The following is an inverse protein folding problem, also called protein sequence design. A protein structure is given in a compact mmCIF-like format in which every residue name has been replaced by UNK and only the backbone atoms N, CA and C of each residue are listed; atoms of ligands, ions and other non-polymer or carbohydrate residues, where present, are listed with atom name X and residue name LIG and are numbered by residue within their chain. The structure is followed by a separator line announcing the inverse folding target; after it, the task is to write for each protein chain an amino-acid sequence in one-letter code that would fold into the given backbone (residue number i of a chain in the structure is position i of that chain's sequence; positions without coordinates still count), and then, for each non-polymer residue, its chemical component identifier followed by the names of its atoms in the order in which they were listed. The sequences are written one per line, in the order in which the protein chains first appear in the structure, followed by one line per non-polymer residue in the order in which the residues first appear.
data_IF_995258688123
#
_entry.id   IF_995258688123
#
_cell.length_a   1.000
_cell.length_b   1.000
_cell.length_c   1.000
_cell.angle_alpha   90.00
_cell.angle_beta   90.00
_cell.angle_gamma   90.00
#
_symmetry.space_group_name_H-M   'P 1'
#
loop_
_entity.id
_entity.type
_entity.pdbx_description
1 polymer ?
#
# COMPACT_ATOMS: atom_id res chain seq x y z
N UNK A 1 -4.05 24.32 2.98
CA UNK A 1 -3.66 22.48 3.24
C UNK A 1 -3.16 22.23 4.19
N UNK A 2 -3.47 20.94 4.85
CA UNK A 2 -2.46 20.13 5.44
C UNK A 2 -2.49 18.82 4.92
N UNK A 3 -0.89 18.56 4.78
CA UNK A 3 -0.78 16.88 4.70
C UNK A 3 -0.61 16.29 6.37
N UNK A 4 -1.14 15.50 6.87
CA UNK A 4 -0.35 14.45 7.43
C UNK A 4 -0.59 12.98 7.11
N UNK A 5 0.68 12.56 7.30
CA UNK A 5 1.32 11.25 7.08
C UNK A 5 1.78 10.55 8.29
N UNK A 6 1.31 10.35 9.25
CA UNK A 6 1.07 9.99 10.13
C UNK A 6 0.06 9.37 11.04
N UNK A 7 0.29 8.44 12.19
CA UNK A 7 -0.97 7.73 12.86
C UNK A 7 -0.71 6.60 14.06
N UNK A 8 -1.59 6.31 13.86
CA UNK A 8 -1.81 5.17 15.44
C UNK A 8 -1.86 4.40 14.60
N UNK A 9 -2.57 2.39 14.80
CA UNK A 9 -3.30 1.43 14.77
C UNK A 9 -4.11 1.33 15.04
N UNK A 10 -4.74 2.52 15.89
CA UNK A 10 -5.95 2.54 17.07
C UNK A 10 -7.13 2.99 15.60
N UNK A 11 -8.40 2.11 15.60
CA UNK A 11 -9.37 2.67 14.85
C UNK A 11 -10.30 3.14 15.89
N UNK A 12 -9.94 4.30 15.91
CA UNK A 12 -11.27 5.24 17.07
C UNK A 12 -11.27 6.78 16.29
N UNK A 13 -12.57 6.87 15.86
CA UNK A 13 -13.22 8.23 15.03
C UNK A 13 -13.05 9.54 16.33
N UNK A 14 -12.60 8.83 17.60
CA UNK A 14 -12.85 10.35 18.99
C UNK A 14 -11.35 10.25 19.24
N UNK A 15 -10.68 9.44 19.01
CA UNK A 15 -9.09 9.70 19.07
C UNK A 15 -8.46 11.20 18.83
N UNK A 16 -8.09 11.99 19.86
CA UNK A 16 -7.06 13.19 19.82
C UNK A 16 -6.87 13.99 18.38
N UNK A 17 -6.34 12.36 17.60
CA UNK A 17 -5.52 13.15 15.99
C UNK A 17 -6.86 13.29 15.47
N UNK A 18 -7.72 12.17 15.08
CA UNK A 18 -8.88 12.32 14.34
C UNK A 18 -9.85 13.42 14.71
N UNK A 19 -10.26 13.83 15.54
CA UNK A 19 -10.54 14.96 16.67
C UNK A 19 -10.55 16.42 15.80
N UNK A 20 -8.89 16.54 15.99
CA UNK A 20 -7.94 17.91 15.55
C UNK A 20 -8.04 17.74 14.09
N UNK A 21 -7.94 16.71 13.54
CA UNK A 21 -8.17 17.26 11.90
C UNK A 21 -9.73 17.35 11.53
N UNK A 22 -10.69 16.81 11.96
CA UNK A 22 -11.62 17.72 12.26
C UNK A 22 -12.01 18.94 12.71
N UNK A 23 -11.83 19.21 13.29
CA UNK A 23 -12.12 20.91 14.02
C UNK A 23 -10.77 21.86 13.49
N UNK A 24 -9.82 21.31 12.56
CA UNK A 24 -8.70 21.70 11.64
C UNK A 24 -9.67 22.11 10.05
N UNK A 25 -10.40 20.86 10.08
CA UNK A 25 -11.09 21.16 8.67
C UNK A 25 -12.40 21.81 8.92
N UNK A 26 -13.06 22.13 9.86
CA UNK A 26 -14.38 23.02 10.32
C UNK A 26 -14.03 23.81 10.43
N UNK A 27 -12.53 24.75 10.59
CA UNK A 27 -11.85 26.01 10.47
C UNK A 27 -11.56 26.06 9.15
N UNK A 28 -11.66 25.48 8.17
CA UNK A 28 -12.14 26.11 6.72
C UNK A 28 -10.67 25.41 6.33
N UNK A 29 -9.59 24.44 7.06
CA UNK A 29 -8.69 23.74 6.50
C UNK A 29 -8.89 22.58 5.25
N UNK A 30 -8.36 22.88 4.62
CA UNK A 30 -8.45 21.39 3.53
C UNK A 30 -7.34 20.53 4.23
N UNK A 31 -8.01 19.16 5.11
CA UNK A 31 -6.79 18.38 5.48
C UNK A 31 -6.87 17.13 4.58
N UNK A 32 -5.21 16.33 4.58
CA UNK A 32 -5.64 14.91 4.17
C UNK A 32 -4.85 14.35 5.05
N UNK A 33 -4.96 13.04 4.94
CA UNK A 33 -4.27 12.17 5.96
C UNK A 33 -3.69 11.13 5.41
N UNK A 34 -2.98 9.47 5.91
CA UNK A 34 -2.78 8.22 5.30
C UNK A 34 -3.81 7.67 6.15
N UNK A 35 -4.53 6.41 5.16
CA UNK A 35 -5.29 5.84 5.67
C UNK A 35 -4.70 4.83 6.74
N UNK A 36 -3.23 4.11 6.99
CA UNK A 36 -2.54 3.29 7.54
C UNK A 36 -1.96 2.69 6.46
N UNK A 37 -1.15 1.41 7.09
CA UNK A 37 -0.48 0.33 6.53
C UNK A 37 -0.57 -0.87 7.21
N UNK A 38 -1.67 -1.24 7.67
CA UNK A 38 -2.12 -2.50 8.42
C UNK A 38 -3.08 -3.23 7.88
N UNK A 39 -3.44 -3.15 6.72
CA UNK A 39 -4.17 -3.70 5.48
C UNK A 39 -3.78 -5.51 5.49
N UNK A 40 -4.10 -6.83 5.20
CA UNK A 40 -5.47 -6.17 4.42
C UNK A 40 -6.88 -6.73 5.49
N UNK A 41 -6.94 -7.05 6.47
CA UNK A 41 -7.72 -7.40 6.96
C UNK A 41 -8.90 -5.93 7.20
N UNK A 42 -10.14 -6.22 7.17
CA UNK A 42 -11.55 -5.38 7.40
C UNK A 42 -10.77 -5.05 9.06
N UNK A 43 -10.99 -3.52 8.93
CA UNK A 43 -11.08 -2.55 10.14
C UNK A 43 -9.91 -2.19 10.89
N UNK A 44 -8.94 -2.09 9.92
CA UNK A 44 -7.55 -2.21 10.18
C UNK A 44 -7.20 0.03 9.97
N UNK A 45 -8.03 0.37 9.75
CA UNK A 45 -8.47 2.04 9.75
C UNK A 45 -7.53 2.46 10.95
N UNK A 46 -6.51 3.18 10.54
CA UNK A 46 -5.79 3.68 12.23
C UNK A 46 -6.39 5.14 12.18
N UNK A 47 -6.20 5.95 13.46
CA UNK A 47 -6.56 7.29 13.78
C UNK A 47 -5.19 8.06 13.58
N UNK A 48 -5.32 9.08 12.61
CA UNK A 48 -6.41 9.81 12.02
C UNK A 48 -7.04 9.77 11.13
N UNK A 49 -6.72 8.39 10.04
CA UNK A 49 -7.36 7.88 9.11
C UNK A 49 -9.12 7.73 8.95
N UNK A 50 -9.44 7.55 10.22
CA UNK A 50 -10.78 8.18 10.91
C UNK A 50 -11.12 8.76 11.12
N UNK A 51 -10.80 10.17 10.74
CA UNK A 51 -11.76 11.47 10.57
C UNK A 51 -12.62 11.67 9.86
N UNK A 52 -13.59 12.03 10.01
CA UNK A 52 -15.23 12.33 9.45
C UNK A 52 -14.96 13.09 8.34
N UNK A 53 -14.56 14.02 8.56
CA UNK A 53 -14.50 15.10 7.46
C UNK A 53 -12.90 15.28 6.67
N UNK A 54 -11.64 14.96 7.26
CA UNK A 54 -10.85 15.27 6.62
C UNK A 54 -10.68 13.92 5.31
N UNK A 55 -9.65 14.28 4.69
CA UNK A 55 -9.47 13.02 3.29
C UNK A 55 -8.62 12.32 3.69
N UNK A 56 -9.31 11.18 4.01
CA UNK A 56 -8.55 9.61 4.10
C UNK A 56 -8.12 8.69 3.08
N UNK A 57 -6.73 8.31 3.05
CA UNK A 57 -6.01 8.15 1.48
C UNK A 57 -5.49 6.55 1.76
N UNK A 58 -5.99 6.20 0.89
CA UNK A 58 -5.50 4.33 0.74
C UNK A 58 -4.35 4.40 -0.13
N UNK A 59 -3.72 3.61 -0.47
CA UNK A 59 -2.51 3.24 -0.99
C UNK A 59 -2.99 1.83 -2.28
N UNK A 60 -2.40 2.83 -3.87
CA UNK A 60 -2.75 1.98 -4.69
C UNK A 60 -1.41 1.56 -5.36
N UNK A 61 -0.72 0.92 -6.49
CA UNK A 61 0.62 1.06 -7.19
C UNK A 61 -0.50 1.90 -8.02
N UNK A 62 0.79 2.99 -9.01
CA UNK A 62 1.11 3.12 -10.12
C UNK A 62 1.23 2.45 -11.27
N UNK A 63 0.94 2.48 -12.44
CA UNK A 63 1.29 1.81 -13.60
C UNK A 63 2.99 1.42 -13.19
N UNK A 64 2.69 0.55 -12.80
CA UNK A 64 4.80 0.00 -12.79
C UNK A 64 5.34 -1.64 -13.40
N UNK A 65 6.13 -1.66 -13.96
CA UNK A 65 6.78 -2.99 -14.42
C UNK A 65 7.48 -3.80 -13.12
N UNK A 66 6.16 -4.18 -12.23
CA UNK A 66 6.59 -5.38 -11.57
C UNK A 66 7.60 -6.64 -11.86
N UNK A 67 8.34 -7.45 -10.64
CA UNK A 67 8.80 -8.74 -11.29
C UNK A 67 7.91 -9.57 -10.30
N UNK A 68 7.38 -10.28 -11.21
CA UNK A 68 7.16 -11.93 -10.96
C UNK A 68 7.73 -12.94 -10.57
N UNK A 69 7.63 -13.32 -9.34
CA UNK A 69 7.90 -14.99 -9.96
C UNK A 69 7.34 -15.92 -10.61
N UNK A 70 8.24 -16.98 -11.26
CA UNK A 70 7.42 -18.17 -11.28
C UNK A 70 8.37 -19.12 -11.28
N UNK A 71 7.10 -20.08 -9.76
CA UNK A 71 7.69 -21.12 -9.84
C UNK A 71 8.10 -22.57 -11.04
N UNK A 72 9.18 -23.15 -10.67
CA UNK A 72 9.05 -24.37 -11.99
C UNK A 72 7.81 -25.20 -12.14
N UNK A 73 6.68 -25.36 -12.51
CA UNK A 73 6.19 -26.60 -12.53
C UNK A 73 4.65 -25.67 -11.97
N UNK A 74 4.32 -24.41 -12.10
CA UNK A 74 3.76 -23.65 -11.84
C UNK A 74 3.21 -22.87 -13.03
N UNK A 75 2.23 -22.10 -13.55
CA UNK A 75 1.28 -21.01 -13.84
C UNK A 75 1.64 -20.02 -13.71
N UNK A 76 1.33 -19.91 -12.43
CA UNK A 76 1.01 -18.96 -10.77
C UNK A 76 2.04 -18.12 -11.27
N UNK A 77 1.84 -16.41 -11.18
CA UNK A 77 3.28 -15.59 -11.47
C UNK A 77 2.81 -14.83 -9.99
N UNK A 78 3.62 -15.08 -8.97
CA UNK A 78 3.46 -14.16 -7.73
C UNK A 78 4.42 -12.90 -7.38
N UNK A 79 3.57 -11.83 -7.17
CA UNK A 79 3.87 -10.50 -7.36
C UNK A 79 5.63 -10.65 -6.23
N UNK A 80 6.86 -10.01 -6.94
CA UNK A 80 7.54 -9.56 -5.77
C UNK A 80 7.31 -8.45 -5.11
N UNK A 81 7.40 -8.12 -3.93
CA UNK A 81 7.48 -6.89 -3.24
C UNK A 81 8.88 -6.70 -2.94
N UNK A 82 8.77 -5.20 -3.25
CA UNK A 82 10.11 -4.66 -2.79
C UNK A 82 10.61 -4.66 -1.58
N UNK A 83 11.64 -4.80 -0.87
CA UNK A 83 12.06 -5.05 0.62
C UNK A 83 12.46 -3.08 0.28
N UNK A 84 12.13 -2.04 1.30
CA UNK A 84 12.39 -0.96 1.02
C UNK A 84 13.63 -0.81 1.64
N UNK A 85 14.62 0.03 0.64
CA UNK A 85 16.01 0.73 1.50
C UNK A 85 17.18 -0.35 0.39
N UNK A 86 16.55 -1.77 -0.57
CA UNK A 86 17.52 -2.67 -1.28
C UNK A 86 17.51 -2.10 -2.67
N UNK A 87 18.08 -2.78 -3.32
CA UNK A 87 18.25 -2.18 -4.64
C UNK A 87 16.91 -3.46 -5.32
N UNK A 88 16.34 -2.45 -6.20
CA UNK A 88 15.44 -2.53 -7.19
C UNK A 88 15.71 -4.38 -7.78
N UNK A 89 14.92 -5.19 -7.67
CA UNK A 89 15.07 -6.07 -8.38
C UNK A 89 15.67 -6.43 -9.80
N UNK A 90 16.02 -7.00 -9.90
CA UNK A 90 17.37 -7.15 -11.59
C UNK A 90 17.54 -8.25 -12.05
N UNK A 91 17.19 -9.31 -11.29
CA UNK A 91 17.37 -10.65 -11.48
C UNK A 91 16.42 -11.07 -12.76
N UNK A 92 16.92 -11.11 -14.58
CA UNK A 92 16.11 -11.23 -15.19
C UNK A 92 16.58 -12.44 -16.17
N UNK A 93 16.75 -13.72 -15.43
CA UNK A 93 17.50 -15.12 -15.99
C UNK A 93 16.81 -16.20 -14.50
N UNK A 94 16.84 -17.39 -15.29
CA UNK A 94 17.01 -18.38 -14.31
C UNK A 94 17.65 -18.33 -13.11
N UNK A 95 17.71 -18.84 -11.94
CA UNK A 95 18.34 -18.80 -11.02
C UNK A 95 18.39 -19.61 -9.87
N UNK A 96 19.06 -20.30 -9.33
CA UNK A 96 18.81 -21.27 -8.75
C UNK A 96 18.76 -20.53 -7.52
N UNK A 97 17.50 -21.28 -6.29
CA UNK A 97 17.70 -20.57 -5.25
C UNK A 97 17.56 -21.79 -4.13
N UNK A 98 18.58 -21.51 -2.77
CA UNK A 98 18.64 -22.02 -1.87
C UNK A 98 17.19 -22.11 -0.62
N UNK A 99 16.98 -22.63 0.03
CA UNK A 99 17.07 -22.68 1.52
C UNK A 99 17.30 -22.00 2.64
N UNK A 100 17.45 -21.32 2.88
CA UNK A 100 18.10 -19.87 3.72
C UNK A 100 17.82 -19.91 5.06
N UNK A 101 16.84 -20.89 5.95
CA UNK A 101 16.97 -20.74 7.03
C UNK A 101 16.06 -19.36 7.25
N UNK A 102 16.80 -19.10 8.66
CA UNK A 102 16.16 -18.42 9.57
C UNK A 102 17.76 -16.92 8.68
N UNK A 103 17.95 -17.06 7.86
CA UNK A 103 19.56 -16.08 7.36
C UNK A 103 20.52 -15.88 8.38
N UNK A 104 20.71 -17.15 9.49
CA UNK A 104 22.04 -17.09 10.23
C UNK A 104 23.26 -17.54 9.22
N UNK A 105 24.44 -17.31 9.79
CA UNK A 105 25.66 -17.55 8.87
C UNK A 105 25.63 -19.40 8.28
N UNK A 106 25.30 -19.73 9.24
CA UNK A 106 25.46 -21.21 9.57
C UNK A 106 24.22 -22.01 8.37
N UNK A 107 22.93 -21.49 8.19
CA UNK A 107 21.80 -21.75 7.53
C UNK A 107 22.38 -21.18 5.47
N UNK A 108 22.91 -20.29 5.53
CA UNK A 108 23.73 -19.86 4.06
C UNK A 108 24.72 -20.42 3.44
N UNK A 109 25.39 -21.57 4.13
CA UNK A 109 26.13 -22.97 3.09
C UNK A 109 25.67 -23.33 2.46
N UNK A 110 26.55 -22.63 0.79
CA UNK A 110 26.14 -23.18 -0.27
C UNK A 110 25.23 -21.75 -0.98
N UNK A 111 25.15 -20.66 -0.38
CA UNK A 111 24.22 -19.80 -1.17
C UNK A 111 25.54 -19.36 -1.98
N UNK A 112 26.30 -19.79 -2.42
CA UNK A 112 26.92 -18.42 -3.52
C UNK A 112 27.00 -18.81 -4.94
N UNK A 113 26.47 -17.65 -5.48
CA UNK A 113 25.79 -17.55 -6.97
C UNK A 113 24.25 -18.07 -6.70
N UNK A 114 23.57 -17.71 -5.87
CA UNK A 114 22.22 -18.23 -5.40
C UNK A 114 21.34 -17.66 -4.93
N UNK A 115 20.05 -17.32 -5.07
CA UNK A 115 18.91 -16.58 -4.14
C UNK A 115 18.68 -17.76 -3.35
N UNK A 116 19.10 -16.36 -2.39
CA UNK A 116 18.71 -17.31 -0.70
C UNK A 116 17.26 -17.02 -0.33
N UNK A 117 16.18 -17.54 -0.03
CA UNK A 117 15.15 -18.40 0.34
C UNK A 117 15.45 -17.88 1.87
N UNK A 118 14.60 -17.01 2.66
CA UNK A 118 14.72 -16.71 4.49
C UNK A 118 13.68 -16.11 4.96
N UNK A 119 13.34 -17.03 6.00
CA UNK A 119 12.11 -16.61 6.46
C UNK A 119 12.34 -15.57 7.93
N UNK A 120 11.35 -14.92 7.43
CA UNK A 120 11.20 -13.50 8.57
C UNK A 120 10.69 -13.94 9.78
N UNK A 121 11.83 -13.37 10.54
CA UNK A 121 11.21 -13.21 12.41
C UNK A 121 13.31 -13.48 12.71
N UNK A 122 13.26 -13.55 14.31
CA UNK A 122 14.64 -13.79 14.82
C UNK A 122 15.48 -13.33 14.80
N UNK A 123 15.71 -12.73 13.74
CA UNK A 123 17.27 -11.71 13.61
C UNK A 123 16.66 -10.50 12.59
N UNK A 124 17.28 -9.47 12.59
CA UNK A 124 16.88 -8.19 11.89
C UNK A 124 17.09 -8.69 10.39
N UNK A 125 16.08 -7.80 9.55
CA UNK A 125 16.13 -8.25 7.78
C UNK A 125 17.51 -7.62 7.51
N UNK A 126 17.79 -6.32 7.94
CA UNK A 126 19.59 -6.12 7.59
C UNK A 126 20.34 -7.04 7.84
N UNK A 127 20.09 -8.03 9.24
CA UNK A 127 21.58 -8.62 9.19
C UNK A 127 21.40 -9.77 8.57
N UNK A 128 20.04 -10.90 7.68
CA UNK A 128 19.93 -11.73 7.02
C UNK A 128 20.25 -11.64 5.91
N UNK A 129 20.22 -10.04 5.17
CA UNK A 129 20.51 -9.86 3.67
C UNK A 129 22.19 -9.78 3.48
N UNK A 130 23.01 -8.89 4.81
CA UNK A 130 24.56 -8.57 4.99
C UNK A 130 25.25 -10.58 4.83
N UNK A 131 24.31 -11.12 5.63
CA UNK A 131 24.47 -12.87 5.54
C UNK A 131 24.73 -13.26 4.75
N UNK A 132 23.50 -13.26 4.15
CA UNK A 132 23.45 -13.65 2.19
C UNK A 132 24.09 -13.22 1.84
N UNK A 133 24.69 -12.12 1.56
CA UNK A 133 25.67 -11.68 0.64
C UNK A 133 26.84 -12.26 0.83
N UNK A 134 27.41 -12.22 2.51
CA UNK A 134 28.48 -12.16 2.14
C UNK A 134 28.90 -13.99 2.22
N UNK A 135 28.07 -15.05 2.59
CA UNK A 135 27.76 -16.21 2.11
C UNK A 135 27.88 -16.50 0.15
N UNK A 136 28.03 -14.89 -0.43
CA UNK A 136 27.79 -15.22 -2.11
C UNK A 136 26.40 -15.01 -2.74
N UNK A 137 25.65 -14.94 -1.92
CA UNK A 137 24.35 -15.22 -2.79
C UNK A 137 24.02 -13.75 -3.65
N UNK A 138 23.28 -13.89 -4.93
CA UNK A 138 23.83 -13.22 -5.69
C UNK A 138 22.17 -12.26 -5.36
N UNK A 139 21.09 -12.91 -4.47
CA UNK A 139 19.72 -12.14 -4.47
C UNK A 139 19.14 -12.68 -2.62
N UNK A 140 18.32 -11.86 -2.07
CA UNK A 140 17.45 -12.78 -0.98
C UNK A 140 15.84 -12.67 -1.66
N UNK A 141 14.89 -13.73 -1.13
CA UNK A 141 14.05 -13.19 -1.28
C UNK A 141 13.54 -13.67 0.46
N UNK A 142 12.77 -12.52 0.76
CA UNK A 142 12.31 -12.68 2.49
C UNK A 142 10.80 -13.31 2.00
N UNK A 143 10.73 -14.52 2.56
CA UNK A 143 8.97 -15.15 3.19
C UNK A 143 8.59 -14.57 4.39
N UNK A 144 7.21 -14.61 4.41
CA UNK A 144 6.61 -14.01 5.46
C UNK A 144 6.73 -15.71 6.95
N UNK A 145 6.63 -15.33 8.06
CA UNK A 145 6.47 -16.28 8.73
C UNK A 145 4.87 -16.08 9.25
N UNK A 146 3.79 -15.65 8.97
CA UNK A 146 2.71 -15.54 9.23
C UNK A 146 2.07 -15.89 7.89
N UNK A 147 0.20 -16.42 7.59
CA UNK A 147 -0.26 -16.35 6.72
C UNK A 147 -0.55 -14.51 6.15
N UNK A 148 -0.18 -14.40 4.99
CA UNK A 148 -0.71 -12.83 4.08
C UNK A 148 1.14 -12.60 3.56
N UNK A 149 0.75 -11.30 2.91
CA UNK A 149 1.80 -10.74 2.78
C UNK A 149 2.53 -9.53 3.92
N UNK A 150 3.67 -8.96 3.81
CA UNK A 150 4.48 -8.33 4.55
C UNK A 150 5.13 -6.40 4.04
N UNK A 151 5.10 -5.87 4.65
CA UNK A 151 6.13 -4.98 4.02
C UNK A 151 7.45 -5.01 4.54
N UNK A 152 8.37 -4.96 3.91
CA UNK A 152 9.54 -5.55 4.31
C UNK A 152 10.65 -4.03 3.76
N UNK A 153 11.42 -3.67 5.20
CA UNK A 153 12.88 -2.69 4.86
C UNK A 153 13.61 -2.67 5.56
N UNK A 154 14.69 -1.90 5.44
CA UNK A 154 16.34 -1.67 6.11
C UNK A 154 15.95 -0.44 6.34
N UNK A 155 16.45 0.21 7.37
CA UNK A 155 16.57 1.61 7.83
C UNK A 155 17.63 2.47 6.83
N UNK A 156 18.50 1.64 6.71
CA UNK A 156 19.81 2.01 6.47
C UNK A 156 20.14 1.60 4.51
N UNK A 157 20.31 2.55 3.98
CA UNK A 157 20.08 1.86 2.77
C UNK A 157 21.28 0.35 2.48
N UNK A 158 20.82 -0.51 1.70
CA UNK A 158 21.93 -1.55 1.44
C UNK A 158 21.86 -2.22 -0.31
N UNK A 159 23.04 -1.99 -0.74
CA UNK A 159 22.82 -1.47 -1.79
C UNK A 159 23.45 -3.34 -2.33
N UNK A 160 22.17 -3.87 -2.48
CA UNK A 160 21.99 -5.25 -2.37
C UNK A 160 20.54 -5.81 -2.81
N UNK A 161 20.51 -6.69 -3.62
CA UNK A 161 18.87 -6.79 -4.19
C UNK A 161 18.20 -7.74 -3.26
N UNK A 162 17.12 -7.22 -3.19
CA UNK A 162 16.29 -8.39 -2.12
C UNK A 162 14.84 -7.77 -2.35
N UNK A 163 13.39 -9.22 -2.33
CA UNK A 163 12.03 -9.24 -2.87
C UNK A 163 11.41 -9.90 -1.43
N UNK A 164 10.14 -9.18 -1.16
CA UNK A 164 9.57 -10.51 -0.19
C UNK A 164 8.29 -10.98 -0.86
N UNK A 165 8.11 -12.28 -0.78
CA UNK A 165 7.03 -12.63 -0.39
C UNK A 165 6.14 -13.58 0.41
N UNK A 166 4.87 -13.81 0.47
CA UNK A 166 4.02 -14.12 1.65
C UNK A 166 4.12 -15.69 1.68
N UNK A 167 3.78 -16.10 2.95
CA UNK A 167 4.22 -17.42 3.28
C UNK A 167 4.18 -18.83 2.71
N UNK A 168 2.19 -18.53 1.58
CA UNK A 168 2.00 -19.25 1.34
C UNK A 168 3.08 -19.81 0.18
N UNK A 169 3.29 -19.24 -0.75
CA UNK A 169 4.29 -19.44 -1.91
C UNK A 169 5.74 -19.38 -1.37
N UNK A 170 6.35 -18.32 -0.44
CA UNK A 170 7.63 -18.96 0.59
C UNK A 170 7.67 -20.72 0.66
N UNK A 171 6.72 -21.38 1.75
CA UNK A 171 6.37 -22.64 2.08
C UNK A 171 6.61 -23.31 0.95
N UNK A 172 5.81 -23.07 -0.39
CA UNK A 172 5.87 -23.85 -1.66
C UNK A 172 7.18 -24.02 -2.17
N UNK A 173 8.01 -23.14 -2.30
CA UNK A 173 9.31 -22.83 -2.65
C UNK A 173 10.03 -23.66 -1.92
N UNK A 174 9.96 -23.43 -0.38
CA UNK A 174 11.16 -24.23 0.30
C UNK A 174 10.43 -25.60 0.14
N UNK A 175 10.01 -26.50 -0.04
CA UNK A 175 8.68 -27.66 -0.24
C UNK A 175 9.90 -28.33 -1.59
N UNK A 176 9.43 -27.30 -2.46
CA UNK A 176 10.48 -27.40 -3.65
C UNK A 176 11.97 -27.60 -3.94
N UNK A 177 12.44 -27.20 -2.84
CA UNK A 177 14.05 -27.12 -2.62
C UNK A 177 14.19 -28.52 -2.04
N UNK A 178 13.70 -28.73 -0.77
CA UNK A 178 13.41 -29.81 0.05
C UNK A 178 13.44 -30.72 -0.70
N UNK A 179 12.74 -31.24 -1.78
CA UNK A 179 12.39 -32.43 -2.55
C UNK A 179 13.14 -32.29 -3.71
N UNK A 180 13.95 -31.79 -4.34
CA UNK A 180 14.69 -31.82 -5.00
C UNK A 180 15.93 -32.43 -4.66
N UNK A 181 16.75 -33.63 -4.74
CA UNK A 181 18.06 -34.02 -4.06
C UNK A 181 18.89 -33.63 -4.74
N UNK A 182 18.89 -33.09 -6.41
CA UNK A 182 19.82 -32.54 -6.73
C UNK A 182 20.39 -31.49 -6.41
N UNK A 183 19.43 -30.69 -5.60
CA UNK A 183 19.52 -28.81 -5.18
C UNK A 183 19.78 -27.99 -6.42
N UNK A 184 19.65 -28.23 -7.27
CA UNK A 184 18.93 -27.74 -8.71
C UNK A 184 17.85 -26.75 -9.14
N UNK A 185 17.11 -26.49 -7.46
CA UNK A 185 15.94 -25.90 -8.29
C UNK A 185 16.13 -24.53 -8.21
N UNK A 186 15.34 -24.27 -9.68
CA UNK A 186 15.37 -22.87 -10.12
C UNK A 186 14.29 -22.32 -10.03
N UNK A 187 14.01 -20.63 -9.85
CA UNK A 187 13.12 -19.91 -9.82
C UNK A 187 13.22 -18.75 -11.20
N UNK A 188 12.61 -18.38 -11.94
CA UNK A 188 12.08 -17.35 -12.72
C UNK A 188 11.85 -16.55 -12.22
N UNK A 189 12.20 -14.95 -13.42
CA UNK A 189 11.27 -13.69 -12.86
C UNK A 189 10.65 -13.22 -14.09
N UNK A 190 9.70 -13.11 -14.17
CA UNK A 190 8.91 -12.44 -15.60
C UNK A 190 8.89 -11.18 -14.98
N UNK A 191 8.92 -9.38 -16.02
CA UNK A 191 8.26 -8.37 -15.41
C UNK A 191 6.76 -8.23 -16.25
N UNK A 192 5.63 -7.87 -15.49
CA UNK A 192 4.21 -7.70 -15.68
C UNK A 192 3.98 -6.44 -15.48
N UNK A 193 3.31 -5.75 -16.31
CA UNK A 193 2.87 -4.58 -16.09
C UNK A 193 1.51 -4.35 -15.09
N UNK A 194 1.85 -4.25 -13.75
CA UNK A 194 1.05 -3.87 -12.74
C UNK A 194 0.64 -2.25 -12.82
N UNK A 195 -0.60 -2.21 -13.31
CA UNK A 195 -1.73 -0.52 -13.03
C UNK A 195 -2.40 -1.07 -12.34
N UNK A 196 -3.01 -0.08 -11.38
CA UNK A 196 -3.58 0.28 -10.34
C UNK A 196 -4.31 -0.71 -9.58
N UNK A 197 -3.52 -1.18 -8.90
CA UNK A 197 -4.28 -2.25 -8.06
C UNK A 197 -4.31 -1.88 -6.45
N UNK A 198 -5.03 -2.29 -5.84
CA UNK A 198 -4.84 -2.06 -4.18
C UNK A 198 -3.74 -2.34 -3.83
N UNK A 199 -2.61 -1.51 -3.01
CA UNK A 199 -2.00 -1.74 -2.04
C UNK A 199 -2.45 -2.46 -0.89
N UNK A 200 -1.99 -4.09 -1.23
CA UNK A 200 -1.97 -5.05 0.08
C UNK A 200 -1.70 -4.36 1.88
N UNK A 201 -1.26 -3.53 2.08
CA UNK A 201 -0.41 -3.10 3.23
C UNK A 201 -1.77 -2.08 3.11
N UNK A 202 -2.71 -1.58 2.39
CA UNK A 202 -3.39 -0.42 2.48
C UNK A 202 -4.30 -0.51 3.82
N UNK A 203 -4.39 -0.17 4.85
CA UNK A 203 -5.79 -0.25 6.09
C UNK A 203 -6.97 0.22 5.06
N UNK A 204 -7.57 -0.60 5.70
CA UNK A 204 -9.62 -0.93 5.03
C UNK A 204 -10.52 -0.42 6.45
N UNK A 205 -10.82 0.10 5.82
CA UNK A 205 -12.14 0.33 6.70
C UNK A 205 -13.11 -0.84 7.25
N UNK A 206 -14.64 -1.06 7.77
CA UNK A 206 -15.37 0.18 7.99
C UNK A 206 -14.20 0.92 9.22
N UNK A 207 -14.75 2.61 9.85
CA UNK A 207 -14.34 3.00 10.78
C UNK A 207 -15.12 2.48 12.33
N UNK A 208 -14.38 2.16 13.18
CA UNK A 208 -15.49 1.48 14.15
C UNK A 208 -16.25 2.36 14.90
N UNK A 209 -17.51 2.27 15.35
CA UNK A 209 -18.24 3.13 15.82
C UNK A 209 -19.57 3.36 14.69
N UNK A 210 -18.69 4.19 14.16
CA UNK A 210 -19.66 5.44 13.18
C UNK A 210 -19.47 4.61 11.63
N UNK A 211 -18.79 3.71 11.21
CA UNK A 211 -19.43 2.75 10.17
C UNK A 211 -18.79 3.78 9.44
N UNK A 212 -18.21 4.65 9.14
CA UNK A 212 -17.82 5.56 7.69
C UNK A 212 -17.18 4.36 7.20
N UNK A 213 -17.51 4.68 6.25
CA UNK A 213 -16.17 4.32 5.00
C UNK A 213 -15.10 4.85 4.54
N UNK A 214 -13.88 4.43 4.89
CA UNK A 214 -12.48 4.56 4.50
C UNK A 214 -11.59 3.53 4.23
N UNK A 215 -10.75 3.86 2.94
CA UNK A 215 -10.58 5.14 2.68
C UNK A 215 -11.43 6.35 2.18
N UNK A 216 -11.65 7.16 1.69
CA UNK A 216 -12.33 8.11 1.21
C UNK A 216 -11.78 8.37 -0.22
N UNK A 217 -10.52 8.03 -0.52
CA UNK A 217 -9.97 7.73 -1.88
C UNK A 217 -8.88 7.06 -2.13
N UNK A 218 -8.44 6.53 -2.92
CA UNK A 218 -7.09 5.66 -3.25
C UNK A 218 -6.34 6.73 -4.05
N UNK A 219 -4.36 6.75 -4.01
CA UNK A 219 -3.79 7.26 -4.63
C UNK A 219 -2.57 6.40 -4.77
N UNK A 220 -1.56 6.75 -5.75
CA UNK A 220 -0.35 5.93 -5.68
C UNK A 220 0.60 6.11 -4.17
N UNK A 221 0.85 4.90 -3.87
CA UNK A 221 1.58 4.70 -2.70
C UNK A 221 2.38 3.92 -2.49
N UNK A 222 2.89 2.71 -3.61
CA UNK A 222 3.34 1.99 -3.95
C UNK A 222 4.61 2.25 -4.77
N UNK A 223 6.28 2.04 -4.26
CA UNK A 223 7.52 2.43 -4.75
C UNK A 223 7.05 3.73 -5.48
N UNK A 224 7.31 4.57 -4.19
CA UNK A 224 7.35 5.86 -4.66
C UNK A 224 8.75 6.91 -4.36
N UNK A 225 9.49 7.26 -5.61
CA UNK A 225 10.83 7.98 -5.83
C UNK A 225 10.44 9.35 -5.50
N UNK A 226 11.00 9.83 -4.08
CA UNK A 226 10.64 11.22 -3.82
C UNK A 226 11.98 11.21 -2.88
N UNK A 227 12.51 12.79 -2.56
CA UNK A 227 13.50 13.10 -1.97
C UNK A 227 13.66 12.55 -0.43
N UNK A 228 15.02 12.42 0.34
CA UNK A 228 15.26 12.16 1.41
C UNK A 228 16.33 13.11 1.53
N UNK A 229 17.29 12.96 3.24
CA UNK A 229 17.96 13.74 3.47
C UNK A 229 18.99 13.28 2.24
N UNK A 230 19.77 13.76 1.58
CA UNK A 230 20.91 13.38 0.70
C UNK A 230 20.89 12.80 -0.42
N UNK A 231 18.89 12.45 -0.99
CA UNK A 231 18.99 12.05 -2.07
C UNK A 231 17.98 11.53 -2.31
N UNK A 232 17.30 10.78 -3.04
CA UNK A 232 16.29 10.23 -3.33
C UNK A 232 16.48 8.47 -3.01
N UNK A 233 15.07 8.15 -2.58
CA UNK A 233 14.28 7.13 -1.95
C UNK A 233 13.10 6.18 -2.32
N UNK A 234 12.84 5.21 -3.07
CA UNK A 234 11.64 4.74 -3.53
C UNK A 234 11.21 3.98 -1.78
N UNK A 235 9.38 4.91 -1.88
CA UNK A 235 9.17 4.34 -0.34
C UNK A 235 7.32 3.97 -0.61
N UNK A 236 6.74 3.07 0.38
CA UNK A 236 5.93 2.43 0.64
C UNK A 236 5.10 3.10 1.62
N UNK A 237 3.59 3.17 1.18
CA UNK A 237 2.81 3.13 2.58
C UNK A 237 2.02 4.47 1.91
N UNK A 238 0.80 4.57 2.31
CA UNK A 238 -0.19 5.25 2.67
C UNK A 238 0.24 6.72 3.22
N UNK A 239 1.15 7.39 3.46
CA UNK A 239 1.96 8.24 3.66
C UNK A 239 2.77 8.79 2.42
N UNK A 240 3.13 8.18 1.60
CA UNK A 240 2.85 8.89 0.12
C UNK A 240 1.96 8.64 -0.65
N UNK A 241 0.87 7.94 -0.89
CA UNK A 241 -0.63 8.23 -1.21
C UNK A 241 -1.30 9.57 -0.69
N UNK A 242 -1.02 9.93 0.68
CA UNK A 242 -1.62 11.17 0.92
C UNK A 242 -1.22 12.58 0.87
N UNK A 243 0.14 12.73 0.17
CA UNK A 243 0.39 14.21 -0.54
C UNK A 243 0.48 14.00 -2.25
N UNK A 244 -0.04 13.11 -2.79
CA UNK A 244 -0.76 13.07 -4.13
C UNK A 244 -1.98 14.02 -4.07
N UNK A 245 -2.88 13.82 -2.50
CA UNK A 245 -4.13 13.84 -2.68
C UNK A 245 -3.95 15.49 -2.60
N UNK A 246 -3.20 15.95 -1.32
CA UNK A 246 -2.92 17.53 -1.09
C UNK A 246 -2.19 18.08 -1.72
N UNK A 247 -1.28 17.28 -3.15
CA UNK A 247 -1.24 18.50 -4.19
C UNK A 247 -2.48 18.63 -5.26
N UNK A 248 -3.42 17.37 -5.31
CA UNK A 248 -4.71 17.60 -6.26
C UNK A 248 -5.58 18.18 -5.41
N UNK A 249 -5.89 18.49 -3.94
CA UNK A 249 -6.55 19.28 -3.10
C UNK A 249 -5.87 21.35 -3.90
N UNK A 250 -4.95 21.17 -3.48
CA UNK A 250 -3.81 22.70 -3.72
C UNK A 250 -4.55 22.80 -5.01
N UNK A 251 -4.04 22.11 -6.28
CA UNK A 251 -4.82 22.14 -7.47
C UNK A 251 -6.38 22.37 -7.52
N UNK A 252 -7.27 22.12 -7.03
CA UNK A 252 -8.60 22.20 -6.79
C UNK A 252 -9.01 23.32 -6.74
N UNK A 253 -8.47 23.83 -5.51
CA UNK A 253 -8.14 24.65 -4.66
C UNK A 253 -8.05 26.16 -5.57
N UNK A 254 -6.85 26.22 -6.40
CA UNK A 254 -6.26 26.85 -7.22
C UNK A 254 -7.38 27.55 -8.48
N UNK A 255 -8.03 26.23 -8.91
CA UNK A 255 -9.00 26.48 -10.10
C UNK A 255 -10.21 26.71 -9.40
N UNK A 256 -10.93 26.65 -8.16
CA UNK A 256 -11.84 26.70 -7.55
C UNK A 256 -11.51 27.35 -6.21
N UNK A 257 -11.28 28.83 -6.28
CA UNK A 257 -10.73 29.17 -4.56
C UNK A 257 -11.80 29.74 -3.94
N UNK A 258 -13.25 29.73 -4.43
CA UNK A 258 -14.11 29.50 -3.33
C UNK A 258 -14.50 28.59 -2.86
N UNK A 259 -13.58 27.54 -3.36
CA UNK A 259 -14.30 25.95 -2.80
C UNK A 259 -13.64 25.63 -1.23
N UNK A 260 -14.38 25.10 0.00
CA UNK A 260 -13.95 24.94 1.19
C UNK A 260 -13.85 23.33 1.38
N UNK A 261 -13.35 23.19 2.00
CA UNK A 261 -13.11 21.67 2.34
C UNK A 261 -13.65 20.16 2.02
N UNK A 262 -15.58 20.58 2.17
CA UNK A 262 -16.71 19.62 1.70
C UNK A 262 -16.53 19.35 0.14
N UNK A 263 -15.85 20.64 0.04
CA UNK A 263 -16.54 20.49 -1.78
C UNK A 263 -14.94 20.26 -2.76
N UNK A 264 -14.06 20.45 -2.11
CA UNK A 264 -12.67 19.78 -2.58
C UNK A 264 -13.09 18.19 -1.80
N UNK A 265 -12.99 17.76 -1.10
CA UNK A 265 -13.21 16.47 -1.14
C UNK A 265 -14.44 15.67 -1.97
N UNK A 266 -15.50 16.68 -1.59
CA UNK A 266 -16.42 15.98 -3.09
C UNK A 266 -16.19 15.93 -4.35
N UNK A 267 -15.37 16.76 -4.73
CA UNK A 267 -14.69 16.60 -6.46
C UNK A 267 -13.72 15.76 -6.25
N UNK A 268 -13.23 15.28 -5.36
CA UNK A 268 -11.63 14.07 -5.28
C UNK A 268 -12.50 12.87 -5.62
N UNK A 269 -13.38 12.57 -4.61
CA UNK A 269 -14.49 11.38 -4.48
C UNK A 269 -15.52 11.46 -5.37
N UNK A 270 -15.94 12.24 -6.08
CA UNK A 270 -16.83 12.03 -7.06
C UNK A 270 -16.73 11.57 -8.50
N UNK A 271 -15.31 11.99 -8.71
CA UNK A 271 -14.92 11.90 -9.86
C UNK A 271 -13.64 10.86 -9.84
N UNK A 272 -13.31 10.06 -8.81
CA UNK A 272 -12.69 8.97 -8.47
C UNK A 272 -12.66 7.47 -9.67
N UNK A 273 -11.92 7.07 -10.33
CA UNK A 273 -11.89 5.64 -10.89
C UNK A 273 -12.10 4.55 -9.95
N UNK A 274 -13.31 3.73 -9.62
CA UNK A 274 -13.21 2.65 -9.35
C UNK A 274 -12.00 1.71 -9.64
N UNK A 275 -10.79 0.99 -8.79
CA UNK A 275 -10.20 -0.03 -9.25
C UNK A 275 -11.02 -1.85 -9.31
N UNK A 276 -9.98 -2.25 -10.01
CA UNK A 276 -10.70 -3.75 -9.69
C UNK A 276 -9.23 -4.67 -9.32
N UNK A 277 -9.66 -5.72 -8.76
CA UNK A 277 -8.98 -6.68 -8.67
C UNK A 277 -8.25 -7.61 -10.01
N UNK A 278 -7.79 -8.52 -9.82
CA UNK A 278 -7.00 -9.44 -11.34
C UNK A 278 -7.74 -10.37 -11.92
N UNK A 279 -8.94 -10.81 -11.01
CA UNK A 279 -10.33 -11.41 -11.48
C UNK A 279 -11.67 -10.30 -12.18
N UNK A 280 -11.17 -9.19 -12.56
CA UNK A 280 -11.90 -8.17 -12.81
C UNK A 280 -13.26 -7.38 -12.08
N UNK A 281 -13.10 -7.73 -10.87
CA UNK A 281 -14.51 -7.39 -9.34
C UNK A 281 -13.72 -6.10 -9.21
N UNK A 282 -14.60 -5.22 -8.98
CA UNK A 282 -14.73 -4.04 -8.13
C UNK A 282 -13.97 -4.23 -6.92
N UNK A 283 -13.13 -3.51 -6.19
CA UNK A 283 -12.69 -3.74 -4.60
C UNK A 283 -13.94 -2.70 -4.20
N UNK A 284 -14.27 -3.61 -2.99
CA UNK A 284 -15.44 -3.15 -1.88
C UNK A 284 -14.93 -1.29 -1.56
N UNK A 285 -16.30 -0.84 -1.15
CA UNK A 285 -15.84 0.67 -1.10
C UNK A 285 -14.89 1.09 0.87
N UNK A 286 -15.02 -0.09 1.18
CA UNK A 286 -14.20 -0.09 2.47
C UNK A 286 -12.91 -0.53 2.30
N UNK A 287 -12.63 -1.01 0.98
CA UNK A 287 -10.71 -1.08 0.92
C UNK A 287 -10.49 -0.05 -0.16
N UNK A 288 -11.47 0.84 -1.19
CA UNK A 288 -10.94 1.71 -2.14
C UNK A 288 -11.44 3.04 -1.81
N UNK A 289 -12.28 3.60 -1.09
CA UNK A 289 -13.26 4.42 -0.99
C UNK A 289 -13.94 4.46 -2.44
N UNK A 290 -14.11 6.10 -2.74
CA UNK A 290 -14.96 6.02 -4.15
C UNK A 290 -14.03 5.44 -5.38
N UNK A 291 -12.44 5.19 -5.18
CA UNK A 291 -11.69 4.44 -5.82
C UNK A 291 -10.55 5.81 -6.40
N UNK A 292 -9.39 5.66 -7.31
CA UNK A 292 -8.21 5.92 -7.47
C UNK A 292 -8.49 7.28 -8.13
N UNK A 293 -7.63 8.50 -7.24
CA UNK A 293 -8.14 9.62 -7.83
C UNK A 293 -7.73 10.48 -9.42
N UNK A 294 -8.56 10.97 -9.79
CA UNK A 294 -8.62 11.48 -11.44
C UNK A 294 -8.82 12.88 -10.94
N UNK A 295 -7.18 13.84 -10.88
CA UNK A 295 -7.07 15.18 -10.84
C UNK A 295 -7.65 15.92 -11.66
N UNK A 296 -7.46 15.43 -13.00
CA UNK A 296 -7.88 16.54 -14.15
C UNK A 296 -9.58 16.48 -14.32
N UNK A 297 -10.53 15.12 -13.73
CA UNK A 297 -11.78 15.61 -13.72
C UNK A 297 -12.23 16.37 -12.36
N UNK A 298 -11.57 15.78 -11.49
CA UNK A 298 -11.62 16.69 -10.33
C UNK A 298 -11.50 18.46 -10.16
N UNK A 299 -10.24 18.61 -10.89
CA UNK A 299 -10.57 19.81 -11.37
C UNK A 299 -11.19 20.85 -11.93
N UNK A 300 -11.74 19.73 -12.87
CA UNK A 300 -12.73 20.34 -14.36
C UNK A 300 -14.04 20.19 -13.44
N UNK A 301 -14.57 19.73 -12.08
CA UNK A 301 -16.04 19.30 -12.04
C UNK A 301 -16.64 20.39 -11.43
N UNK A 302 -17.93 20.60 -12.14
CA UNK A 302 -19.02 21.72 -12.09
C UNK A 302 -19.79 20.86 -11.06
N UNK A 303 -20.40 19.81 -11.30
CA UNK A 303 -20.88 18.86 -10.00
C UNK A 303 -20.28 18.12 -8.88
N UNK A 304 -20.96 18.72 -7.79
CA UNK A 304 -20.98 17.91 -6.34
C UNK A 304 -21.85 17.35 -5.93
N UNK A 305 -22.19 15.88 -5.84
CA UNK A 305 -22.86 15.22 -4.79
C UNK A 305 -22.66 14.77 -3.72
N UNK A 306 -22.65 15.36 -2.62
CA UNK A 306 -22.98 14.90 -1.15
C UNK A 306 -23.20 13.49 -0.50
N UNK A 307 -22.46 13.19 0.01
CA UNK A 307 -23.15 11.86 0.84
C UNK A 307 -23.96 12.87 2.68
N UNK A 308 -24.95 12.56 2.32
CA UNK A 308 -25.69 12.74 3.47
C UNK A 308 -25.41 11.66 4.51
N UNK A 309 -24.83 11.68 5.93
CA UNK A 309 -24.95 10.58 6.81
C UNK A 309 -26.16 10.23 7.00
N UNK A 310 -26.18 8.75 6.74
CA UNK A 310 -27.54 7.85 7.53
C UNK A 310 -27.62 7.97 8.78
N UNK A 311 -28.47 8.57 9.12
CA UNK A 311 -28.71 8.94 10.75
C UNK A 311 -30.18 8.03 10.26
N UNK A 312 -30.36 6.48 10.80
CA UNK A 312 -31.05 5.91 10.82
C UNK A 312 -31.58 6.47 12.37
N UNK A 313 -32.51 7.31 12.46
CA UNK A 313 -33.55 7.98 13.64
C UNK A 313 -34.90 7.19 12.90
N UNK A 314 -34.70 6.26 14.38
CA UNK A 314 -36.49 5.72 14.03
C UNK A 314 -37.39 6.37 14.19
N UNK A 315 -37.78 6.71 12.73
CA UNK A 315 -38.85 8.85 12.56
C UNK A 315 -39.34 8.54 11.23
N UNK A 316 -40.11 8.55 10.81
CA UNK A 316 -40.53 8.77 9.52
C UNK A 316 -39.84 10.14 8.96
N UNK A 317 -39.18 10.35 7.60
CA UNK A 317 -39.03 11.61 6.60
C UNK A 317 -38.08 10.91 5.13
N UNK A 318 -38.68 11.11 4.29
CA UNK A 318 -38.34 11.27 2.87
C UNK A 318 -37.35 12.01 3.08
N UNK A 319 -35.83 11.71 2.44
CA UNK A 319 -34.78 12.25 1.50
C UNK A 319 -34.99 12.85 0.62
N UNK A 320 -35.01 14.24 0.63
CA UNK A 320 -34.80 14.90 -0.56
C UNK A 320 -32.97 14.65 -1.19
N UNK A 321 -33.01 14.79 -2.26
CA UNK A 321 -31.60 14.81 -3.08
C UNK A 321 -30.92 16.43 -3.21
N UNK A 322 -30.08 17.07 -2.71
CA UNK A 322 -29.75 18.15 -3.05
C UNK A 322 -28.87 18.36 -4.23
N UNK A 323 -28.80 18.33 -5.57
CA UNK A 323 -27.82 18.77 -6.39
C UNK A 323 -27.72 20.22 -6.23
N UNK A 324 -26.51 20.88 -6.18
CA UNK A 324 -26.50 22.26 -6.09
C UNK A 324 -25.76 22.39 -7.66
N UNK A 325 -26.11 23.56 -8.17
CA UNK A 325 -25.56 24.15 -9.52
C UNK A 325 -25.39 25.34 -9.04
N UNK A 326 -24.01 25.95 -9.24
CA UNK A 326 -23.53 27.19 -8.83
C UNK A 326 -23.53 27.70 -10.29
#
# INVERSE_FOLDING_TARGET
MLNLSLGSPINGPDWPTSTALDRATEAGIITVTSNGNSGPDLWSVGSPGTASKAISVGASTPPLKAPHLKMDGSDEHVLLQAVQGTKPWDLKRKNRVIDGGMGLPDDLEGAEGRVALIERGGIPIRAKIENAKNAGAVAVLLMNNVPGTFMAGVEEPLAFTAAAIDHKTGNQLREQIQANEDDETMMETTYIEETDHMAIFSSRGPVTQTWDIKPDVVAPGVDIDSTVPDGYLALNGTSMAAPHIAGAAALIKQAKPDWGPEQVKAAIMNTAVPLVNEEGDRYPPFVQGSGRVDIQAAVLSDTLVYQVPFHLACGTQIRTFNCSND
#
